data_IF_943479387781
#
_entry.id   IF_943479387781
#
_cell.length_a   1.000
_cell.length_b   1.000
_cell.length_c   1.000
_cell.angle_alpha   90.00
_cell.angle_beta   90.00
_cell.angle_gamma   90.00
#
_symmetry.space_group_name_H-M   'P 1'
#
loop_
_entity.id
_entity.type
_entity.pdbx_description
1 polymer ?
#
# COMPACT_ATOMS: atom_id res chain seq x y z
N UNK A 1 -9.68 -21.93 -9.65
CA UNK A 1 -10.79 -20.75 -10.10
C UNK A 1 -9.61 -19.77 -9.58
N UNK A 2 -9.98 -18.54 -10.56
CA UNK A 2 -8.85 -17.50 -10.67
C UNK A 2 -9.88 -16.37 -9.98
N UNK A 3 -9.26 -15.95 -8.60
CA UNK A 3 -10.52 -15.06 -7.92
C UNK A 3 -9.29 -13.63 -8.08
N UNK A 4 -9.61 -12.78 -8.16
CA UNK A 4 -9.61 -11.46 -8.52
C UNK A 4 -9.92 -10.19 -7.38
N UNK A 5 -9.10 -9.54 -6.89
CA UNK A 5 -9.35 -8.89 -5.23
C UNK A 5 -8.63 -7.78 -5.41
N UNK A 6 -9.27 -6.52 -4.89
CA UNK A 6 -8.97 -5.42 -4.95
C UNK A 6 -9.16 -4.82 -2.99
N UNK A 7 -8.21 -4.87 -2.96
CA UNK A 7 -8.19 -4.71 -1.09
C UNK A 7 -7.88 -2.83 -1.32
N UNK A 8 -8.95 -1.86 -0.41
CA UNK A 8 -9.30 -0.45 -0.49
C UNK A 8 -8.10 -0.22 1.01
N UNK A 9 -6.89 0.17 1.23
CA UNK A 9 -6.46 0.36 2.26
C UNK A 9 -6.82 1.75 2.36
N UNK A 10 -7.72 2.19 3.45
CA UNK A 10 -8.54 3.76 3.46
C UNK A 10 -7.77 4.54 5.15
N UNK A 11 -7.51 3.32 6.13
CA UNK A 11 -7.20 3.92 7.60
C UNK A 11 -5.86 4.16 8.04
N UNK A 12 -5.16 5.10 8.54
CA UNK A 12 -4.11 5.71 8.52
C UNK A 12 -3.10 5.08 9.91
N UNK A 13 -3.69 4.14 10.22
CA UNK A 13 -3.36 3.64 11.57
C UNK A 13 -2.21 2.12 11.13
N UNK A 14 -0.91 2.57 11.51
CA UNK A 14 -0.11 1.73 10.51
C UNK A 14 -0.13 0.19 10.85
N UNK A 15 -0.80 -0.29 11.81
CA UNK A 15 -1.00 -1.53 12.28
C UNK A 15 -2.34 -2.24 11.13
N UNK A 16 -2.91 -1.63 11.32
CA UNK A 16 -4.24 -1.67 10.06
C UNK A 16 -3.81 -1.73 8.77
N UNK A 17 -3.06 -1.22 8.01
CA UNK A 17 -2.15 -1.27 7.19
C UNK A 17 -1.31 -1.83 6.67
N UNK A 18 -0.43 -2.08 7.60
CA UNK A 18 0.16 -3.41 7.81
C UNK A 18 -0.38 -4.53 7.67
N UNK A 19 -1.72 -4.85 8.17
CA UNK A 19 -2.46 -6.00 7.82
C UNK A 19 -2.84 -6.24 6.63
N UNK A 20 -3.61 -4.46 5.83
CA UNK A 20 -3.48 -4.74 4.20
C UNK A 20 -2.29 -5.45 3.60
N UNK A 21 -1.66 -5.21 3.90
CA UNK A 21 -0.34 -5.66 3.20
C UNK A 21 -0.42 -7.14 3.30
N UNK A 22 -0.32 -7.35 4.62
CA UNK A 22 0.07 -9.34 5.28
C UNK A 22 -1.04 -10.33 4.38
N UNK A 23 -2.29 -9.72 4.70
CA UNK A 23 -3.22 -9.99 3.63
C UNK A 23 -3.02 -9.91 2.05
N UNK A 24 -2.98 -8.98 1.49
CA UNK A 24 -2.40 -9.16 0.49
C UNK A 24 -1.56 -10.19 -0.34
N UNK A 25 -0.48 -9.79 0.32
CA UNK A 25 0.39 -10.84 0.09
C UNK A 25 0.09 -12.38 0.50
N UNK A 26 -0.57 -12.71 1.43
CA UNK A 26 -0.91 -14.33 1.68
C UNK A 26 -1.92 -14.59 0.27
N UNK A 27 -2.55 -13.71 0.35
CA UNK A 27 -3.88 -14.11 -1.42
C UNK A 27 -2.70 -14.51 -1.94
N UNK A 28 -1.73 -13.01 -2.90
CA UNK A 28 -1.05 -13.77 -3.69
C UNK A 28 -0.40 -15.07 -3.52
N UNK A 29 0.07 -15.51 -2.54
CA UNK A 29 0.59 -16.56 -2.00
C UNK A 29 -0.47 -17.97 -2.56
N UNK A 30 -1.47 -17.50 -2.30
CA UNK A 30 -2.34 -18.69 -2.61
C UNK A 30 -3.11 -18.96 -4.30
N UNK A 31 -2.27 -17.97 -4.83
CA UNK A 31 -2.19 -17.94 -6.33
C UNK A 31 -3.09 -17.10 -6.89
N UNK A 32 -3.70 -15.77 -6.48
CA UNK A 32 -5.13 -14.79 -6.90
C UNK A 32 -4.39 -14.05 -7.27
N UNK A 33 -4.81 -12.97 -8.24
CA UNK A 33 -4.77 -11.71 -8.40
C UNK A 33 -5.38 -11.12 -7.89
N UNK A 34 -4.24 -10.01 -7.14
CA UNK A 34 -5.05 -8.97 -5.86
C UNK A 34 -3.72 -7.94 -6.36
N UNK A 35 -4.79 -6.66 -6.30
CA UNK A 35 -4.14 -5.64 -6.38
C UNK A 35 -4.52 -4.55 -4.84
N UNK A 36 -4.06 -3.91 -4.49
CA UNK A 36 -3.94 -2.96 -3.34
C UNK A 36 -3.85 -1.46 -3.61
N UNK A 37 -5.29 -1.21 -3.14
CA UNK A 37 -5.60 0.81 -3.44
C UNK A 37 -5.33 1.42 -1.83
N UNK A 38 -4.07 2.23 -2.28
CA UNK A 38 -4.00 3.13 -0.82
C UNK A 38 -4.79 4.17 -0.87
N UNK A 39 -5.82 4.41 -0.28
CA UNK A 39 -6.98 6.00 -0.26
C UNK A 39 -6.64 6.01 1.15
N UNK A 40 -7.75 7.73 1.20
CA UNK A 40 -7.73 7.86 2.61
C UNK A 40 -6.72 8.59 3.13
N UNK A 41 -6.72 8.31 4.52
CA UNK A 41 -5.58 8.56 5.56
C UNK A 41 -4.34 7.70 5.40
N UNK A 42 -4.46 6.67 4.95
CA UNK A 42 -3.27 5.70 4.60
C UNK A 42 -2.18 6.32 3.79
N UNK A 43 -2.75 7.10 3.14
CA UNK A 43 -1.67 7.22 2.03
C UNK A 43 -0.92 8.52 2.49
N UNK A 44 -0.93 8.81 4.07
CA UNK A 44 0.01 9.47 4.49
C UNK A 44 1.21 8.70 5.19
N UNK A 45 0.70 7.37 5.34
CA UNK A 45 1.93 6.78 5.77
C UNK A 45 3.23 5.99 4.10
N UNK A 46 3.14 5.97 3.00
CA UNK A 46 3.23 6.26 2.16
C UNK A 46 4.82 7.11 1.65
N UNK A 47 4.54 8.20 2.65
CA UNK A 47 5.63 9.15 2.83
C UNK A 47 6.68 8.52 4.15
N UNK A 48 6.12 8.09 5.38
CA UNK A 48 6.81 7.63 6.40
C UNK A 48 7.40 5.95 6.16
N UNK A 49 6.28 5.09 5.33
CA UNK A 49 7.55 3.87 5.18
C UNK A 49 8.13 3.83 4.03
N UNK A 50 8.88 5.14 3.34
CA UNK A 50 9.34 5.29 2.59
C UNK A 50 10.62 5.50 3.01
N UNK A 51 11.13 5.35 4.55
CA UNK A 51 12.30 5.20 5.06
C UNK A 51 12.05 4.02 6.07
N UNK A 52 13.94 3.69 5.35
CA UNK A 52 14.11 1.95 6.35
C UNK A 52 14.12 2.15 7.46
N UNK A 53 13.96 2.77 8.54
CA UNK A 53 14.10 2.90 9.68
C UNK A 53 12.68 2.64 10.22
N UNK A 54 11.88 2.90 9.55
CA UNK A 54 10.10 2.75 9.99
C UNK A 54 9.72 2.08 10.38
N UNK A 55 8.86 1.24 10.99
CA UNK A 55 7.86 0.07 11.48
C UNK A 55 7.33 -0.47 10.18
N UNK A 56 7.71 -1.86 9.63
CA UNK A 56 7.19 -2.05 8.07
C UNK A 56 7.44 -1.95 7.64
N UNK A 57 8.58 -0.74 6.84
CA UNK A 57 9.22 -0.30 5.87
C UNK A 57 9.32 -1.80 4.98
N UNK A 58 10.09 -2.85 6.24
CA UNK A 58 10.76 -4.05 5.26
C UNK A 58 9.45 -4.30 4.26
N UNK A 59 8.39 -5.14 4.83
CA UNK A 59 7.07 -5.23 4.32
C UNK A 59 6.22 -4.27 3.12
N UNK A 60 5.81 -3.17 3.26
CA UNK A 60 5.63 -2.27 2.32
C UNK A 60 7.00 -2.31 1.46
N UNK A 61 7.85 -2.10 1.47
CA UNK A 61 9.12 -3.03 0.31
C UNK A 61 8.66 -4.20 -0.32
N UNK A 62 8.15 -5.04 0.74
CA UNK A 62 7.92 -6.51 -0.06
C UNK A 62 6.65 -6.10 -0.80
N UNK A 63 5.40 -5.71 -0.69
CA UNK A 63 4.69 -5.47 -1.30
C UNK A 63 4.81 -5.08 -2.20
N UNK A 64 5.25 -3.61 -2.48
CA UNK A 64 5.84 -2.92 -3.86
C UNK A 64 6.19 -3.53 -4.78
N UNK A 65 7.32 -4.51 -4.15
CA UNK A 65 8.31 -5.47 -5.01
C UNK A 65 7.34 -6.74 -5.49
N UNK A 66 6.48 -7.35 -5.34
CA UNK A 66 5.52 -8.32 -5.49
C UNK A 66 4.31 -7.34 -6.00
N UNK A 67 4.09 -6.28 -6.45
CA UNK A 67 3.44 -5.96 -7.50
C UNK A 67 2.02 -5.85 -6.95
N UNK A 68 1.61 -6.25 -5.76
CA UNK A 68 0.40 -5.95 -4.77
C UNK A 68 -0.36 -4.29 -4.67
N UNK A 69 1.23 -3.27 -3.98
CA UNK A 69 0.34 -2.31 -4.69
C UNK A 69 0.20 -1.68 -5.42
N UNK A 70 -0.72 -1.46 -6.17
CA UNK A 70 -1.27 -0.52 -7.26
C UNK A 70 -1.18 0.60 -7.86
N UNK A 71 -2.39 1.65 -6.92
CA UNK A 71 -1.70 2.97 -6.73
C UNK A 71 -2.12 3.73 -5.32
N UNK A 72 -1.92 4.46 -5.43
CA UNK A 72 -2.10 5.53 -4.16
C UNK A 72 -3.50 6.85 -4.72
N UNK A 73 -4.26 7.03 -3.70
CA UNK A 73 -5.41 8.08 -4.43
C UNK A 73 -4.24 9.25 -4.65
N UNK A 74 -4.36 10.05 -6.04
CA UNK A 74 -3.71 11.38 -6.24
C UNK A 74 -4.56 12.81 -4.93
N UNK A 75 -5.87 12.34 -4.76
CA UNK A 75 -6.54 13.64 -4.26
C UNK A 75 -6.63 13.58 -2.95
N UNK A 76 -6.41 12.42 -2.30
CA UNK A 76 -6.05 11.64 -0.92
C UNK A 76 -4.73 12.32 -0.51
N UNK A 77 -4.03 11.51 -1.21
CA UNK A 77 -2.10 11.66 -1.11
C UNK A 77 -1.65 13.46 -0.50
N UNK A 78 -2.41 14.36 -1.87
CA UNK A 78 -2.18 15.61 -2.03
C UNK A 78 -2.81 16.42 -0.84
N UNK A 79 -3.83 15.71 -0.12
CA UNK A 79 -4.50 15.93 1.70
C UNK A 79 -3.49 15.81 2.80
N UNK A 80 -3.08 14.56 2.48
CA UNK A 80 -1.98 13.91 3.65
C UNK A 80 -0.84 14.65 3.62
N UNK A 81 -0.33 15.11 2.44
CA UNK A 81 0.92 15.78 1.45
C UNK A 81 2.37 14.62 1.10
N UNK A 82 1.42 13.62 0.84
CA UNK A 82 2.45 12.61 0.43
C UNK A 82 2.36 12.03 -0.99
N UNK A 83 1.89 13.33 -1.83
CA UNK A 83 1.55 13.17 -3.46
C UNK A 83 2.87 12.64 -4.21
N UNK A 84 4.08 14.07 -3.50
CA UNK A 84 5.25 13.56 -4.33
C UNK A 84 6.28 12.50 -3.78
N UNK A 85 5.99 12.22 -2.13
CA UNK A 85 6.42 10.44 -2.04
C UNK A 85 5.87 9.66 -2.94
N UNK A 86 4.67 9.85 -2.97
CA UNK A 86 3.84 8.22 -3.76
C UNK A 86 4.38 8.75 -5.24
N UNK A 87 4.89 9.80 -5.90
CA UNK A 87 5.13 9.83 -7.23
C UNK A 87 6.37 9.75 -7.32
N UNK A 88 7.16 9.64 -5.81
CA UNK A 88 9.12 9.21 -6.40
C UNK A 88 8.59 7.92 -6.29
N UNK A 89 8.28 7.32 -6.18
CA UNK A 89 8.08 5.77 -5.66
C UNK A 89 7.05 5.48 -7.20
N UNK A 90 6.70 5.84 -8.07
CA UNK A 90 6.18 5.44 -9.01
C UNK A 90 4.79 5.02 -9.00
N UNK A 91 4.40 5.53 -8.15
CA UNK A 91 2.78 5.58 -7.75
C UNK A 91 2.18 6.86 -8.55
N UNK A 92 0.97 6.16 -9.56
CA UNK A 92 -0.11 7.50 -10.25
C UNK A 92 -1.26 6.99 -10.11
#
# INVERSE_FOLDING_TARGET
MEHKIAIVAFAGEPACFAHALLNGLDMQARGWEVKLIIEGMATALVKDLAEAEAPFAPLYAKAKTSGLVDCVCRACATKTGALAAAEAQGFG
#
